data_IF_507877568290
#
_entry.id   IF_507877568290
#
_cell.length_a   1.000
_cell.length_b   1.000
_cell.length_c   1.000
_cell.angle_alpha   90.00
_cell.angle_beta   90.00
_cell.angle_gamma   90.00
#
_symmetry.space_group_name_H-M   'P 1'
#
loop_
_entity.id
_entity.type
_entity.pdbx_description
1 polymer ?
#
# COMPACT_ATOMS: atom_id res chain seq x y z
N UNK A 1 4.91 -1.97 2.71
CA UNK A 1 4.92 -0.60 4.29
C UNK A 1 3.78 -0.55 4.74
N UNK A 2 2.90 0.10 4.35
CA UNK A 2 1.78 0.75 5.06
C UNK A 2 0.37 -0.27 5.18
N UNK A 3 0.32 -1.47 4.07
CA UNK A 3 -0.13 -2.78 3.88
C UNK A 3 0.15 -3.57 4.53
N UNK A 4 1.39 -4.27 4.66
CA UNK A 4 1.88 -5.18 5.07
C UNK A 4 1.84 -4.93 6.69
N UNK A 5 2.20 -3.66 7.38
CA UNK A 5 1.64 -3.10 8.97
C UNK A 5 0.42 -3.33 9.11
N UNK A 6 -0.83 -3.19 8.16
CA UNK A 6 -2.54 -3.47 8.20
C UNK A 6 -2.11 -4.82 8.79
N UNK A 7 -1.65 -5.40 7.21
CA UNK A 7 -1.79 -7.13 7.46
C UNK A 7 -1.46 -8.04 9.21
N UNK A 8 -0.10 -7.57 9.44
CA UNK A 8 0.32 -7.75 10.72
C UNK A 8 -0.26 -7.49 11.48
N UNK A 9 -0.78 -6.10 11.41
CA UNK A 9 -1.70 -5.64 12.91
C UNK A 9 -2.97 -6.49 12.99
N UNK A 10 -3.58 -6.74 11.89
CA UNK A 10 -5.33 -7.40 11.43
C UNK A 10 -4.11 -9.10 11.98
N UNK A 11 -3.63 -9.41 11.88
CA UNK A 11 -3.41 -11.30 12.20
C UNK A 11 -3.42 -10.94 13.81
N UNK A 12 -2.29 -9.85 14.92
CA UNK A 12 -2.21 -9.55 15.98
C UNK A 12 -3.77 -9.91 16.44
N UNK A 13 -4.63 -8.88 16.42
CA UNK A 13 -6.11 -8.57 16.50
C UNK A 13 -7.13 -9.77 16.54
N UNK A 14 -6.51 -10.29 15.76
CA UNK A 14 -7.10 -11.85 15.56
C UNK A 14 -6.65 -12.69 16.60
N UNK A 15 -5.46 -12.95 17.02
CA UNK A 15 -5.31 -13.58 17.85
C UNK A 15 -5.71 -13.08 19.12
N UNK A 16 -5.67 -11.80 19.43
CA UNK A 16 -6.27 -11.39 20.83
C UNK A 16 -8.16 -11.72 20.73
N UNK A 17 -8.64 -11.60 19.45
CA UNK A 17 -9.86 -11.96 19.42
C UNK A 17 -10.23 -13.11 19.89
N UNK A 18 -9.65 -14.73 19.39
CA UNK A 18 -9.44 -16.05 19.03
C UNK A 18 -9.09 -16.35 21.07
N UNK A 19 -8.38 -15.37 21.77
CA UNK A 19 -8.14 -15.52 23.20
C UNK A 19 -9.18 -15.91 24.24
N UNK A 20 -9.74 -16.76 24.35
CA UNK A 20 -10.62 -16.74 25.69
C UNK A 20 -10.36 -15.99 27.04
N UNK A 21 -9.24 -15.93 27.37
CA UNK A 21 -8.45 -15.17 28.84
C UNK A 21 -8.19 -13.60 27.82
N UNK A 22 -8.89 -12.96 26.93
CA UNK A 22 -8.05 -11.89 26.61
C UNK A 22 -8.60 -10.93 27.64
N UNK A 23 -7.88 -10.38 27.79
CA UNK A 23 -8.00 -8.80 29.06
C UNK A 23 -9.07 -7.71 27.91
N UNK A 24 -9.74 -6.93 28.75
CA UNK A 24 -10.95 -5.98 28.15
C UNK A 24 -8.93 -5.33 28.02
N UNK A 25 -8.36 -4.80 28.64
CA UNK A 25 -6.89 -3.98 28.34
C UNK A 25 -6.70 -4.25 27.28
N UNK A 26 -6.10 -5.85 26.45
CA UNK A 26 -5.52 -6.23 25.98
C UNK A 26 -6.61 -5.68 24.17
N UNK A 27 -7.88 -6.32 24.19
CA UNK A 27 -8.83 -6.25 23.32
C UNK A 27 -9.08 -4.45 23.16
N UNK A 28 -8.47 -3.24 24.07
CA UNK A 28 -8.73 -2.07 23.97
C UNK A 28 -7.70 -1.97 22.95
N UNK A 29 -6.02 -2.50 23.31
CA UNK A 29 -4.85 -1.67 22.75
C UNK A 29 -5.28 -2.47 21.51
N UNK A 30 -5.71 -3.69 20.86
CA UNK A 30 -5.93 -4.50 19.75
C UNK A 30 -6.37 -3.16 18.94
N UNK A 31 -7.95 -3.34 19.19
CA UNK A 31 -8.39 -1.87 18.60
C UNK A 31 -7.95 -0.42 18.08
N UNK A 32 -7.07 -0.02 19.37
CA UNK A 32 -6.64 0.94 18.92
C UNK A 32 -5.62 1.10 18.19
N UNK A 33 -4.61 0.15 18.22
CA UNK A 33 -3.60 0.33 16.98
C UNK A 33 -4.25 -0.36 15.01
N UNK A 34 -5.41 -0.89 15.94
CA UNK A 34 -5.75 -1.44 13.92
C UNK A 34 -6.50 0.24 13.14
N UNK A 35 -6.76 0.97 14.57
CA UNK A 35 -7.67 2.13 14.12
C UNK A 35 -6.69 3.11 13.37
N UNK A 36 -5.00 3.31 14.46
CA UNK A 36 -4.04 3.37 13.73
C UNK A 36 -3.57 3.12 12.45
N UNK A 37 -3.38 2.26 12.00
CA UNK A 37 -2.95 1.80 11.49
C UNK A 37 -3.52 1.65 10.32
N UNK A 38 -4.94 2.37 9.89
CA UNK A 38 -6.20 2.42 9.39
C UNK A 38 -5.92 3.49 8.82
N UNK A 39 -6.07 4.51 9.44
CA UNK A 39 -5.89 5.92 9.53
C UNK A 39 -4.06 6.24 8.82
N UNK A 40 -3.52 5.75 9.01
CA UNK A 40 -1.62 5.78 8.86
C UNK A 40 -1.61 5.33 7.06
N UNK A 41 -2.65 4.21 6.60
CA UNK A 41 -2.39 3.58 4.96
C UNK A 41 -2.75 4.86 4.30
N UNK A 42 -2.01 4.88 3.86
CA UNK A 42 -1.56 5.55 1.69
C UNK A 42 -2.48 4.81 1.21
N UNK A 43 -2.43 5.87 0.50
CA UNK A 43 -2.99 5.37 -1.11
C UNK A 43 -2.32 4.81 -2.12
N UNK A 44 -2.45 4.33 -2.99
CA UNK A 44 -1.47 3.73 -3.56
C UNK A 44 -1.28 4.74 -5.14
N UNK A 45 -0.26 5.01 -5.38
CA UNK A 45 -0.23 6.31 -6.38
C UNK A 45 -0.43 5.82 -7.74
N UNK A 46 -1.65 5.98 -8.67
CA UNK A 46 -2.04 5.74 -9.63
C UNK A 46 -1.05 6.18 -10.54
N UNK A 47 -0.51 4.75 -11.49
CA UNK A 47 0.31 5.20 -12.54
C UNK A 47 0.02 4.88 -14.06
N UNK A 48 -1.52 4.73 -14.15
CA UNK A 48 -2.27 4.83 -15.30
C UNK A 48 -1.69 5.51 -15.96
N UNK A 49 -1.54 6.86 -16.13
CA UNK A 49 -0.90 7.92 -16.81
C UNK A 49 0.43 7.82 -16.96
N UNK A 50 1.49 7.57 -15.99
CA UNK A 50 2.60 6.86 -16.76
C UNK A 50 3.02 5.98 -17.14
N UNK A 51 2.57 4.84 -17.38
CA UNK A 51 2.98 4.09 -17.53
C UNK A 51 1.69 4.26 -19.66
N UNK A 52 1.33 4.90 -19.63
CA UNK A 52 0.36 5.25 -20.70
C UNK A 52 1.36 6.21 -21.81
N UNK A 53 2.21 7.08 -21.07
CA UNK A 53 3.04 7.51 -21.66
C UNK A 53 4.85 6.74 -22.09
N UNK A 54 4.56 5.87 -20.99
CA UNK A 54 5.94 5.16 -21.05
C UNK A 54 5.73 3.93 -22.67
N UNK A 55 4.61 3.73 -22.59
CA UNK A 55 3.56 2.88 -24.05
C UNK A 55 3.72 3.50 -25.28
N UNK A 56 3.46 4.97 -25.09
CA UNK A 56 4.06 5.41 -25.97
C UNK A 56 5.38 5.96 -26.39
N UNK A 57 5.88 6.45 -25.27
CA UNK A 57 7.53 6.37 -25.80
C UNK A 57 8.14 5.45 -26.63
N UNK A 58 7.97 4.07 -25.67
CA UNK A 58 8.65 3.02 -26.38
C UNK A 58 8.11 2.91 -28.00
N UNK A 59 6.70 3.45 -28.64
CA UNK A 59 5.64 3.43 -29.98
C UNK A 59 6.94 4.32 -30.71
N UNK A 60 7.50 5.68 -30.11
CA UNK A 60 8.28 6.59 -30.80
C UNK A 60 9.20 5.93 -32.30
N UNK A 61 8.83 5.91 -33.67
CA UNK A 61 10.14 5.81 -34.27
C UNK A 61 11.29 6.65 -33.93
N UNK A 62 12.02 6.23 -33.44
CA UNK A 62 13.85 6.88 -33.78
C UNK A 62 14.24 7.11 -34.72
N UNK A 63 14.09 6.79 -35.94
CA UNK A 63 14.34 7.33 -37.03
C UNK A 63 13.82 8.66 -37.33
N UNK A 64 12.28 8.97 -36.85
CA UNK A 64 12.15 10.65 -36.97
C UNK A 64 12.81 11.37 -36.25
N UNK A 65 13.74 11.41 -35.42
CA UNK A 65 14.19 12.35 -34.28
C UNK A 65 15.85 12.43 -35.00
N UNK A 66 16.41 13.86 -34.64
CA UNK A 66 17.72 13.73 -35.17
C UNK A 66 18.38 13.21 -33.72
N UNK A 67 19.58 13.33 -34.59
CA UNK A 67 21.06 12.46 -33.31
C UNK A 67 21.02 13.84 -32.12
N UNK A 68 20.46 14.68 -32.20
CA UNK A 68 20.77 16.04 -30.89
C UNK A 68 19.72 16.02 -30.25
N UNK A 69 18.36 15.03 -30.55
CA UNK A 69 16.99 15.15 -30.21
C UNK A 69 16.83 13.74 -29.48
N UNK A 70 17.78 12.59 -29.82
CA UNK A 70 17.75 11.23 -28.99
C UNK A 70 18.45 11.24 -27.81
#
# INVERSE_FOLDING_TARGET
QSFELLTVTLQKAKEVFNDDNATKHGVDEAINKLNEVVAALVEKADKNNLISIFNTALKLDKEKYTSESL
#
